data_IF_779438231547
#
_entry.id   IF_779438231547
#
_cell.length_a   1.000
_cell.length_b   1.000
_cell.length_c   1.000
_cell.angle_alpha   90.00
_cell.angle_beta   90.00
_cell.angle_gamma   90.00
#
_symmetry.space_group_name_H-M   'P 1'
#
loop_
_entity.id
_entity.type
_entity.pdbx_description
1 polymer ?
#
# COMPACT_ATOMS: atom_id res chain seq x y z
N UNK A 1 8.61 20.88 -2.01
CA UNK A 1 7.96 21.14 -0.77
C UNK A 1 7.38 19.87 -0.68
N UNK A 2 7.51 19.56 0.31
CA UNK A 2 6.95 17.91 0.78
C UNK A 2 5.87 17.21 -0.07
N UNK A 3 4.57 18.19 -0.54
CA UNK A 3 3.18 17.74 -1.00
C UNK A 3 3.72 17.13 -2.49
N UNK A 4 4.51 17.49 -3.13
CA UNK A 4 4.41 17.10 -4.57
C UNK A 4 5.10 15.71 -4.73
N UNK A 5 5.75 14.89 -3.42
CA UNK A 5 6.54 13.81 -3.48
C UNK A 5 5.50 12.86 -3.18
N UNK A 6 4.20 13.16 -2.70
CA UNK A 6 3.12 12.24 -2.65
C UNK A 6 2.50 11.64 -4.09
N UNK A 7 2.77 12.28 -5.38
CA UNK A 7 2.43 12.11 -7.11
C UNK A 7 4.19 11.78 -7.25
N UNK A 8 4.93 12.58 -7.38
CA UNK A 8 6.52 12.31 -7.60
C UNK A 8 6.61 10.90 -7.33
N UNK A 9 6.98 10.72 -5.61
CA UNK A 9 7.58 9.80 -5.03
C UNK A 9 7.16 8.27 -5.33
N UNK A 10 8.05 7.25 -4.67
CA UNK A 10 7.46 6.13 -4.92
C UNK A 10 6.58 5.47 -3.89
N UNK A 11 5.82 4.70 -3.84
CA UNK A 11 4.89 3.86 -3.41
C UNK A 11 4.51 4.30 -1.55
N UNK A 12 5.94 4.25 -0.79
CA UNK A 12 6.18 4.90 0.06
C UNK A 12 5.51 5.49 1.22
N UNK A 13 5.56 7.26 0.59
CA UNK A 13 5.40 8.32 1.08
C UNK A 13 3.65 8.37 1.19
N UNK A 14 3.00 7.53 -0.16
CA UNK A 14 1.35 7.69 -0.10
C UNK A 14 0.78 5.80 0.51
N UNK A 15 1.55 5.43 1.47
CA UNK A 15 1.45 4.11 2.35
C UNK A 15 1.21 5.11 3.81
N UNK A 16 2.43 5.82 3.43
CA UNK A 16 2.73 6.57 5.25
C UNK A 16 1.71 7.49 5.45
N UNK A 17 1.09 8.11 4.62
CA UNK A 17 0.31 8.84 4.54
C UNK A 17 -1.43 8.44 5.06
N UNK A 18 -1.77 7.12 4.05
CA UNK A 18 -2.56 6.27 4.84
C UNK A 18 -2.85 5.66 6.14
N UNK A 19 -1.72 5.08 6.35
CA UNK A 19 -1.32 4.68 7.69
C UNK A 19 -1.32 5.88 8.92
N UNK A 20 -0.80 6.85 8.52
CA UNK A 20 -0.87 7.62 9.42
C UNK A 20 -2.23 8.20 9.92
N UNK A 21 -3.53 8.62 8.40
CA UNK A 21 -4.94 8.97 8.91
C UNK A 21 -5.51 7.56 9.53
N UNK A 22 -5.27 6.59 9.00
CA UNK A 22 -5.85 5.80 9.46
C UNK A 22 -5.68 4.90 10.73
N UNK A 23 -4.33 5.65 11.03
CA UNK A 23 -4.30 5.30 12.73
C UNK A 23 -4.63 6.08 13.56
N UNK A 24 -4.89 7.71 13.63
CA UNK A 24 -5.84 8.58 14.12
C UNK A 24 -7.56 8.13 14.76
N UNK A 25 -7.48 7.42 13.23
CA UNK A 25 -9.51 7.15 13.11
C UNK A 25 -9.59 6.04 13.61
N UNK A 26 -8.96 5.25 13.48
CA UNK A 26 -9.17 3.69 13.95
C UNK A 26 -7.85 2.71 14.83
N UNK A 27 -8.66 2.68 16.30
CA UNK A 27 -7.38 1.65 17.29
C UNK A 27 -7.15 0.54 17.03
N UNK A 28 -8.05 -0.01 16.01
CA UNK A 28 -7.81 -1.42 15.34
C UNK A 28 -6.52 -1.38 14.17
N UNK A 29 -6.92 -0.53 13.47
CA UNK A 29 -6.42 0.01 12.55
C UNK A 29 -4.50 -0.07 13.11
N UNK A 30 -4.17 0.56 13.80
CA UNK A 30 -3.36 0.96 14.35
C UNK A 30 -2.65 -0.70 15.04
N UNK A 31 -3.69 -1.15 15.66
CA UNK A 31 -2.89 -2.22 16.35
C UNK A 31 -2.65 -3.45 15.44
N UNK A 32 -3.37 -3.04 14.24
CA UNK A 32 -3.04 -4.57 13.52
C UNK A 32 -2.06 -4.03 12.46
N UNK A 33 -1.69 -2.45 12.44
CA UNK A 33 -0.90 -2.54 11.51
C UNK A 33 0.97 -2.62 12.46
N UNK A 34 1.13 -2.46 13.73
CA UNK A 34 1.99 -2.72 14.64
C UNK A 34 2.31 -4.38 14.65
N UNK A 35 1.14 -5.07 14.80
CA UNK A 35 0.93 -6.65 14.59
C UNK A 35 2.16 -7.34 13.31
N UNK A 36 1.27 -6.72 12.33
CA UNK A 36 2.02 -6.53 10.81
C UNK A 36 3.45 -6.79 10.43
N UNK A 37 3.87 -5.10 10.93
CA UNK A 37 5.48 -4.48 11.07
C UNK A 37 5.97 -5.51 11.72
N UNK A 38 6.20 -5.71 12.66
CA UNK A 38 6.58 -6.68 13.76
C UNK A 38 6.59 -8.33 13.00
N UNK A 39 5.81 -9.02 12.79
CA UNK A 39 5.95 -10.24 11.78
C UNK A 39 6.77 -10.07 10.27
N UNK A 40 6.77 -9.18 9.97
CA UNK A 40 7.09 -8.31 8.45
C UNK A 40 8.81 -8.69 9.00
N UNK A 41 9.33 -8.08 10.23
CA UNK A 41 10.45 -7.67 10.31
C UNK A 41 11.11 -9.02 10.77
N UNK A 42 10.42 -10.39 11.33
CA UNK A 42 11.14 -11.19 11.93
C UNK A 42 10.96 -12.15 10.77
N UNK A 43 9.63 -12.56 9.99
CA UNK A 43 10.04 -12.95 8.65
C UNK A 43 11.46 -12.78 8.12
N UNK A 44 11.19 -11.15 7.57
CA UNK A 44 12.35 -10.78 6.82
C UNK A 44 13.78 -10.89 7.24
N UNK A 45 13.71 -10.89 8.58
CA UNK A 45 15.02 -11.56 8.97
C UNK A 45 15.46 -13.55 8.79
N UNK A 46 14.61 -14.45 8.96
CA UNK A 46 14.78 -15.33 8.51
C UNK A 46 14.48 -15.54 6.91
N UNK A 47 14.24 -14.58 6.26
CA UNK A 47 14.61 -14.94 5.03
C UNK A 47 15.78 -14.09 4.68
N UNK A 48 16.66 -13.35 5.05
CA UNK A 48 17.65 -13.22 5.08
C UNK A 48 18.89 -14.20 5.65
N UNK A 49 18.57 -14.59 6.40
CA UNK A 49 19.44 -15.99 7.17
C UNK A 49 19.15 -17.08 6.05
N UNK A 50 18.32 -17.61 5.56
CA UNK A 50 18.05 -18.19 4.57
C UNK A 50 18.82 -18.06 3.07
N UNK A 51 18.55 -16.71 2.64
CA UNK A 51 19.49 -16.54 1.59
C UNK A 51 21.10 -16.68 1.66
N UNK A 52 21.54 -16.41 2.58
CA UNK A 52 22.76 -16.93 3.48
C UNK A 52 22.95 -18.58 3.75
N UNK A 53 22.15 -19.38 3.23
CA UNK A 53 22.53 -20.43 3.27
C UNK A 53 21.91 -21.21 4.22
N UNK A 54 21.39 -20.76 5.62
CA UNK A 54 20.70 -21.02 6.58
C UNK A 54 19.58 -21.49 6.10
N UNK A 55 19.09 -23.55 6.13
CA UNK A 55 17.48 -23.52 5.85
C UNK A 55 17.07 -23.01 7.12
N UNK A 56 15.67 -22.29 6.61
CA UNK A 56 14.17 -21.90 7.42
C UNK A 56 13.92 -22.96 7.99
N UNK A 57 13.62 -22.92 9.23
CA UNK A 57 12.46 -23.87 9.55
C UNK A 57 10.97 -23.47 9.27
N UNK A 58 10.32 -24.48 8.53
CA UNK A 58 9.39 -24.19 8.04
C UNK A 58 8.22 -23.65 9.02
N UNK A 59 8.04 -24.13 9.95
CA UNK A 59 6.89 -23.92 11.24
C UNK A 59 7.28 -22.00 11.28
N UNK A 60 8.45 -21.69 11.37
CA UNK A 60 8.63 -20.45 11.64
C UNK A 60 8.20 -19.28 10.49
N UNK A 61 8.37 -20.22 9.35
CA UNK A 61 7.97 -19.47 8.23
C UNK A 61 6.56 -19.43 8.01
N UNK A 62 5.95 -20.36 8.48
CA UNK A 62 4.21 -20.38 8.66
C UNK A 62 3.58 -19.75 9.95
N UNK A 63 4.31 -19.53 10.83
CA UNK A 63 3.89 -18.99 11.85
C UNK A 63 4.02 -17.26 11.77
N UNK A 64 4.79 -16.87 11.13
CA UNK A 64 5.29 -15.25 10.60
C UNK A 64 3.90 -15.04 9.64
N UNK A 65 3.65 -16.13 8.69
CA UNK A 65 2.94 -15.85 7.23
C UNK A 65 1.70 -15.88 8.09
N UNK A 66 1.16 -16.62 8.60
CA UNK A 66 -0.07 -16.17 9.33
C UNK A 66 0.03 -14.46 9.76
N UNK A 67 0.64 -14.78 11.20
CA UNK A 67 0.67 -13.21 11.77
C UNK A 67 1.43 -12.07 10.84
N UNK A 68 1.37 -12.21 9.37
CA UNK A 68 1.40 -11.04 8.58
C UNK A 68 -0.41 -11.07 7.71
N UNK A 69 -0.37 -12.63 7.72
CA UNK A 69 -2.17 -12.45 7.40
C UNK A 69 -3.08 -11.95 7.95
N UNK A 70 -3.22 -12.36 9.25
CA UNK A 70 -4.50 -12.06 9.96
C UNK A 70 -4.67 -10.36 10.26
N UNK A 71 -3.39 -9.38 10.15
CA UNK A 71 -3.69 -8.24 10.41
C UNK A 71 -4.27 -7.64 9.06
N UNK A 72 -3.99 -7.91 7.64
CA UNK A 72 -4.65 -7.48 6.49
C UNK A 72 -5.76 -7.69 6.14
N UNK A 73 -6.51 -8.76 6.89
CA UNK A 73 -8.38 -8.53 7.61
C UNK A 73 -8.56 -7.14 7.71
N UNK A 74 -8.37 -6.52 8.39
CA UNK A 74 -8.11 -5.07 8.92
C UNK A 74 -8.24 -3.96 8.18
N UNK A 75 -6.72 -4.03 7.50
CA UNK A 75 -6.10 -3.09 6.84
C UNK A 75 -5.89 -2.75 5.36
N UNK A 76 -6.50 -3.94 5.05
CA UNK A 76 -6.96 -3.64 3.42
C UNK A 76 -8.03 -3.16 3.16
N UNK A 77 -9.21 -3.48 3.49
CA UNK A 77 -10.67 -3.18 3.70
C UNK A 77 -10.55 -1.23 4.08
N UNK A 78 -9.80 -1.06 5.07
CA UNK A 78 -9.90 -0.20 5.72
C UNK A 78 -8.98 1.25 4.53
N UNK A 79 -8.02 0.58 4.01
CA UNK A 79 -7.59 1.44 3.27
C UNK A 79 -8.38 1.27 1.92
N UNK A 80 -8.66 0.34 1.94
CA UNK A 80 -10.16 0.17 0.18
C UNK A 80 -10.70 1.18 0.52
N UNK A 81 -11.78 1.38 1.28
CA UNK A 81 -12.70 2.48 1.74
C UNK A 81 -11.99 3.69 2.24
N UNK A 82 -11.35 3.74 2.36
CA UNK A 82 -10.53 5.29 2.65
C UNK A 82 -9.97 6.36 1.06
N UNK A 83 -9.35 4.97 0.60
CA UNK A 83 -8.94 5.38 -0.76
C UNK A 83 -10.46 5.77 -1.50
N UNK A 84 -11.48 4.93 -1.60
CA UNK A 84 -12.14 5.17 -2.25
C UNK A 84 -13.24 6.76 -1.94
N UNK A 85 -12.84 7.05 -0.92
CA UNK A 85 -13.62 8.34 -0.27
C UNK A 85 -13.00 9.38 -0.68
N UNK A 86 -11.39 9.35 -0.80
CA UNK A 86 -10.24 10.35 -1.29
C UNK A 86 -10.31 10.52 -2.25
N UNK A 87 -10.53 9.28 -3.32
CA UNK A 87 -10.45 9.39 -4.75
C UNK A 87 -11.60 10.71 -5.45
N UNK A 88 -13.07 10.22 -4.54
CA UNK A 88 -14.16 10.94 -4.87
C UNK A 88 -13.93 12.73 -4.69
N UNK A 89 -13.30 13.15 -3.57
CA UNK A 89 -13.21 14.57 -3.04
C UNK A 89 -11.72 14.90 -3.78
N UNK A 90 -11.05 14.11 -3.98
CA UNK A 90 -9.69 14.28 -4.55
C UNK A 90 -9.96 14.90 -6.18
N UNK A 91 -11.04 14.35 -6.60
CA UNK A 91 -11.23 14.54 -7.92
C UNK A 91 -12.04 15.43 -8.23
N UNK A 92 -13.17 15.83 -7.69
CA UNK A 92 -13.97 17.36 -7.29
C UNK A 92 -13.18 18.71 -6.74
N UNK A 93 -11.76 18.06 -6.20
CA UNK A 93 -10.96 19.32 -6.09
C UNK A 93 -10.00 19.21 -6.77
N UNK A 94 -9.70 18.57 -7.44
CA UNK A 94 -8.48 18.85 -8.62
C UNK A 94 -9.27 19.55 -9.80
N UNK A 95 -10.82 19.29 -10.25
CA UNK A 95 -11.39 19.91 -11.12
C UNK A 95 -11.51 21.47 -10.78
N UNK A 96 -12.40 21.72 -9.53
CA UNK A 96 -12.61 23.09 -9.33
C UNK A 96 -10.87 23.77 -9.12
N UNK A 97 -9.80 23.31 -8.85
CA UNK A 97 -8.41 24.53 -8.73
C UNK A 97 -7.99 24.33 -10.03
N UNK A 98 -7.75 23.09 -10.53
CA UNK A 98 -7.02 23.24 -12.40
C UNK A 98 -8.35 23.85 -13.23
N UNK A 99 -9.67 24.67 -13.22
CA UNK A 99 -10.64 25.14 -13.81
C UNK A 99 -10.87 24.06 -14.85
N UNK A 100 -10.48 23.01 -15.34
CA UNK A 100 -10.19 21.37 -16.61
C UNK A 100 -10.95 20.78 -16.18
N UNK A 101 -12.49 20.84 -16.61
CA UNK A 101 -13.39 20.15 -16.44
C UNK A 101 -13.13 18.63 -17.15
N UNK A 102 -12.64 18.59 -18.01
CA UNK A 102 -11.95 17.28 -18.87
C UNK A 102 -10.98 16.90 -18.58
N UNK A 103 -9.94 17.45 -17.45
CA UNK A 103 -8.81 16.59 -16.79
C UNK A 103 -9.53 15.51 -15.84
N UNK A 104 -9.58 14.58 -16.47
CA UNK A 104 -10.26 13.56 -15.22
C UNK A 104 -9.00 12.93 -14.34
N UNK A 105 -8.88 13.49 -13.15
CA UNK A 105 -8.10 12.96 -12.15
C UNK A 105 -8.82 11.88 -11.48
N UNK A 106 -8.04 10.32 -11.15
CA UNK A 106 -8.18 9.50 -10.35
C UNK A 106 -7.26 8.88 -9.47
N UNK A 107 -7.86 8.64 -8.51
CA UNK A 107 -7.21 7.85 -7.34
C UNK A 107 -7.57 6.21 -7.44
N UNK A 108 -6.94 5.44 -7.27
CA UNK A 108 -7.11 3.93 -6.81
C UNK A 108 -6.48 2.89 -6.29
N UNK A 109 -7.16 2.81 -5.37
CA UNK A 109 -6.00 1.29 -4.28
C UNK A 109 -5.36 0.42 -4.98
N UNK A 110 -4.22 -0.12 -5.08
CA UNK A 110 -3.55 -0.62 -5.95
C UNK A 110 -2.65 -1.68 -4.60
N UNK A 111 -4.08 -2.87 -4.28
CA UNK A 111 -4.01 -3.83 -3.24
C UNK A 111 -2.71 -5.04 -3.53
N UNK A 112 -2.32 -5.33 -2.85
CA UNK A 112 -1.48 -6.95 -3.50
C UNK A 112 -2.12 -8.24 -3.67
N UNK A 113 -3.32 -8.24 -3.27
CA UNK A 113 -4.12 -9.37 -3.81
C UNK A 113 -5.22 -9.01 -4.04
N UNK A 114 -5.79 -9.19 -5.22
CA UNK A 114 -7.07 -8.91 -5.87
C UNK A 114 -8.61 -8.48 -4.83
N UNK A 115 -8.46 -9.78 -3.74
CA UNK A 115 -9.57 -10.05 -2.44
C UNK A 115 -8.85 -8.48 -1.62
N UNK A 116 -10.02 -7.92 -1.41
CA UNK A 116 -10.31 -6.52 -0.71
C UNK A 116 -11.16 -6.74 0.55
N UNK A 117 -12.38 -7.73 0.45
CA UNK A 117 -12.98 -7.81 1.84
C UNK A 117 -12.81 -8.99 2.30
N UNK A 118 -12.18 -9.63 2.28
CA UNK A 118 -11.53 -10.86 3.01
C UNK A 118 -10.09 -11.32 2.72
N UNK A 119 -9.42 -10.21 2.56
CA UNK A 119 -7.68 -11.25 2.00
C UNK A 119 -6.97 -11.69 2.94
N UNK A 120 -7.03 -12.54 3.99
CA UNK A 120 -6.67 -13.07 4.69
C UNK A 120 -6.15 -14.42 4.05
N UNK A 121 -7.56 -15.12 3.25
CA UNK A 121 -6.33 -16.12 2.45
C UNK A 121 -5.94 -16.27 1.08
N UNK A 122 -6.19 -15.36 0.48
CA UNK A 122 -5.34 -14.99 -0.74
C UNK A 122 -3.94 -13.80 -0.05
N UNK A 123 -4.04 -13.72 0.54
CA UNK A 123 -2.39 -12.83 1.85
C UNK A 123 -1.84 -14.06 1.82
N UNK A 124 -2.30 -15.21 2.61
CA UNK A 124 -1.50 -16.56 2.78
C UNK A 124 -1.31 -17.35 1.80
N UNK A 125 -1.81 -17.81 0.97
CA UNK A 125 -1.67 -18.61 -0.50
C UNK A 125 -0.72 -17.86 -1.47
N UNK A 126 -0.77 -16.42 -1.28
CA UNK A 126 0.08 -15.81 -2.01
C UNK A 126 1.78 -15.43 -1.19
N UNK A 127 1.53 -15.69 0.37
CA UNK A 127 3.06 -15.66 1.20
C UNK A 127 3.89 -17.17 0.86
N UNK A 128 3.02 -18.24 0.51
CA UNK A 128 3.43 -19.30 0.55
C UNK A 128 4.28 -19.62 -0.54
N UNK A 129 3.33 -19.52 -2.00
CA UNK A 129 3.99 -19.61 -3.05
C UNK A 129 4.75 -18.50 -3.65
N UNK A 130 5.11 -17.59 -3.13
CA UNK A 130 6.34 -16.53 -3.13
C UNK A 130 7.32 -17.04 -2.45
N UNK A 131 7.67 -18.12 -0.90
CA UNK A 131 8.64 -18.35 -0.49
C UNK A 131 9.87 -18.34 -0.96
N UNK A 132 10.14 -19.00 -1.89
CA UNK A 132 11.24 -19.80 -2.93
C UNK A 132 11.92 -18.15 -3.63
N UNK A 133 11.02 -17.71 -3.93
CA UNK A 133 11.62 -16.06 -4.81
C UNK A 133 11.80 -15.28 -3.50
N UNK A 134 11.31 -15.38 -2.20
CA UNK A 134 11.36 -14.33 -1.36
C UNK A 134 12.69 -14.79 0.03
N UNK A 135 13.04 -15.82 0.13
CA UNK A 135 14.31 -16.62 0.05
C UNK A 135 15.54 -16.27 -0.43
N UNK A 136 15.43 -15.79 -2.19
CA UNK A 136 16.50 -15.73 -2.91
C UNK A 136 16.65 -14.47 -3.11
N UNK A 137 15.34 -13.17 -3.09
CA UNK A 137 15.64 -11.91 -2.52
C UNK A 137 16.10 -11.89 -1.39
N UNK A 138 16.10 -12.36 -0.32
CA UNK A 138 16.02 -11.79 0.91
C UNK A 138 14.90 -11.37 2.19
N UNK A 139 14.00 -11.04 1.08
CA UNK A 139 12.40 -9.61 2.04
C UNK A 139 11.04 -10.79 1.23
N UNK A 140 10.31 -9.94 1.81
CA UNK A 140 8.85 -10.40 1.37
C UNK A 140 8.64 -9.77 -0.44
N UNK A 141 7.85 -10.47 -0.66
CA UNK A 141 7.22 -9.55 -2.33
C UNK A 141 5.77 -9.42 -1.98
N UNK A 142 4.87 -9.88 -1.32
CA UNK A 142 3.80 -10.23 -0.93
C UNK A 142 3.66 -9.53 0.25
N UNK A 143 2.65 -8.22 0.27
CA UNK A 143 2.01 -7.94 1.72
C UNK A 143 1.50 -6.65 1.61
N UNK A 144 0.55 -6.09 2.81
CA UNK A 144 0.90 -4.39 2.70
C UNK A 144 1.56 -3.52 2.68
N UNK A 145 2.77 -3.68 2.59
CA UNK A 145 4.43 -2.93 2.60
C UNK A 145 4.29 -3.21 0.89
N UNK A 146 3.88 -3.64 0.25
CA UNK A 146 3.91 -3.74 -1.54
C UNK A 146 3.14 -2.67 -2.19
N UNK A 147 1.60 -2.32 -1.44
CA UNK A 147 1.16 -2.12 -1.73
C UNK A 147 0.94 -0.35 -2.54
N UNK A 148 0.19 -0.31 -3.07
CA UNK A 148 0.40 1.81 -3.63
C UNK A 148 -1.10 2.42 -3.99
N UNK A 149 -1.20 3.48 -3.87
CA UNK A 149 -2.35 4.45 -4.50
C UNK A 149 -1.74 4.43 -5.91
N UNK A 150 -2.45 4.42 -6.77
CA UNK A 150 -2.42 4.97 -8.51
C UNK A 150 -3.27 6.23 -8.31
N UNK A 151 -2.04 6.98 -8.94
CA UNK A 151 -2.56 8.71 -9.68
C UNK A 151 -2.69 8.24 -11.06
N UNK A 152 -3.65 8.90 -11.67
CA UNK A 152 -3.88 9.06 -13.01
C UNK A 152 -4.58 10.10 -13.35
N UNK A 153 -4.19 10.69 -14.67
CA UNK A 153 -4.85 11.93 -14.82
C UNK A 153 -4.87 11.57 -16.74
N UNK A 154 -6.89 11.43 -16.96
CA UNK A 154 -7.13 11.02 -18.56
C UNK A 154 -6.26 9.68 -18.35
N UNK A 155 -6.74 8.92 -17.42
CA UNK A 155 -6.68 7.34 -17.67
C UNK A 155 -4.52 7.40 -17.77
N UNK A 156 -3.99 8.36 -17.84
CA UNK A 156 -1.86 8.04 -18.14
C UNK A 156 -1.74 8.45 -16.17
N UNK A 157 -0.88 7.58 -16.20
CA UNK A 157 -0.02 7.66 -14.91
C UNK A 157 0.20 9.47 -14.54
N UNK A 158 0.36 9.82 -13.83
CA UNK A 158 0.75 10.96 -13.34
C UNK A 158 2.08 11.67 -13.30
N UNK A 159 2.63 10.16 -12.38
CA UNK A 159 4.10 10.03 -12.37
C UNK A 159 4.78 10.18 -13.52
N UNK A 160 4.54 9.82 -14.70
CA UNK A 160 5.06 9.61 -16.13
C UNK A 160 4.66 10.90 -17.07
N UNK A 161 3.63 10.73 -17.06
CA UNK A 161 3.19 12.26 -17.79
C UNK A 161 2.50 13.30 -17.93
N UNK A 162 2.45 13.90 -16.28
CA UNK A 162 1.88 15.07 -16.00
C UNK A 162 2.43 15.88 -15.56
N UNK A 163 2.40 17.39 -16.19
CA UNK A 163 2.83 19.09 -16.32
C UNK A 163 3.24 18.79 -14.61
N UNK A 164 5.00 19.81 -14.46
CA UNK A 164 4.65 19.76 -12.74
C UNK A 164 3.30 20.82 -12.11
N UNK A 165 2.76 21.30 -13.09
CA UNK A 165 1.42 22.54 -12.63
C UNK A 165 0.34 21.22 -12.35
N UNK A 166 -0.40 19.94 -13.14
CA UNK A 166 -0.69 18.72 -12.84
C UNK A 166 -0.17 18.00 -11.88
N UNK A 167 0.76 18.17 -11.56
CA UNK A 167 1.15 17.59 -10.14
C UNK A 167 1.05 18.43 -9.28
N UNK A 168 0.99 19.34 -8.87
CA UNK A 168 0.79 20.52 -7.93
C UNK A 168 -0.89 20.56 -7.18
N UNK A 169 -1.18 20.99 -8.36
CA UNK A 169 -3.00 20.73 -8.55
C UNK A 169 -3.08 19.33 -7.88
N UNK A 170 -3.09 18.58 -8.24
CA UNK A 170 -3.32 16.99 -7.55
C UNK A 170 -2.66 17.03 -6.12
N UNK A 171 -1.47 17.05 -5.64
CA UNK A 171 -1.14 16.76 -4.60
C UNK A 171 -2.01 18.30 -3.62
N UNK A 172 -2.23 19.19 -3.53
CA UNK A 172 -2.82 20.07 -3.38
C UNK A 172 -4.61 19.67 -3.18
N UNK A 173 -5.11 19.06 -4.28
CA UNK A 173 -6.59 18.23 -4.28
C UNK A 173 -6.76 17.45 -3.26
N UNK A 174 -5.44 16.41 -2.77
CA UNK A 174 -5.47 15.42 -2.11
C UNK A 174 -4.79 15.56 -0.57
N UNK A 175 -4.47 16.82 -0.74
CA UNK A 175 -4.59 17.61 1.09
C UNK A 175 -5.75 18.12 1.38
N UNK A 176 -6.35 19.13 0.57
CA UNK A 176 -7.78 19.70 1.17
C UNK A 176 -8.95 18.62 0.98
#
# INVERSE_FOLDING_TARGET
>A
PEDLMLVKEGPAIRRRMLDMMLSQLSTAYFSALQQYQKALEQRTALLREAKRGITPDPVLLDTFEEAMATPCGIIMPLRDKLVKQLAKIAAEKYERISGRPNEMFRMTYQPCVPERSNPVPAIRAELKKSRQEDIRVGGAGCGIHREDIGLSLMGRSMKVFASQGQIRTAALAIKL
#
